data_IF_738786854062
#
_entry.id   IF_738786854062
#
_cell.length_a   1.000
_cell.length_b   1.000
_cell.length_c   1.000
_cell.angle_alpha   90.00
_cell.angle_beta   90.00
_cell.angle_gamma   90.00
#
_symmetry.space_group_name_H-M   'P 1'
#
loop_
_entity.id
_entity.type
_entity.pdbx_description
1 polymer ?
#
# COMPACT_ATOMS: atom_id res chain seq x y z
N UNK A 1 29.83 46.33 14.42
CA UNK A 1 28.01 46.66 14.64
C UNK A 1 27.61 46.31 13.84
N UNK A 2 26.71 45.14 13.71
CA UNK A 2 26.15 44.57 12.56
C UNK A 2 25.30 45.35 12.08
N UNK A 3 25.68 46.14 10.71
CA UNK A 3 24.95 47.05 9.89
C UNK A 3 23.36 45.86 9.12
N UNK A 4 22.51 45.77 9.80
CA UNK A 4 21.40 45.40 8.93
C UNK A 4 20.66 45.87 7.84
N UNK A 5 20.56 45.62 6.26
CA UNK A 5 19.84 46.10 5.18
C UNK A 5 18.56 46.00 6.17
N UNK A 6 17.37 47.15 5.56
CA UNK A 6 16.07 47.09 6.09
C UNK A 6 15.05 45.74 5.39
N UNK A 7 16.08 44.94 4.80
CA UNK A 7 15.49 43.54 4.31
C UNK A 7 15.79 42.79 5.34
N UNK A 8 17.16 42.67 5.88
CA UNK A 8 17.67 42.25 6.89
C UNK A 8 16.81 42.42 8.55
N UNK A 9 16.91 43.48 8.71
CA UNK A 9 16.18 43.79 9.48
C UNK A 9 14.59 42.81 9.99
N UNK A 10 13.82 43.30 8.34
CA UNK A 10 12.28 42.57 8.81
C UNK A 10 12.53 41.13 9.04
N UNK A 11 13.90 40.59 7.99
CA UNK A 11 13.74 39.04 8.46
C UNK A 11 13.88 38.29 9.88
N UNK A 12 15.25 39.48 9.91
CA UNK A 12 15.42 38.73 11.85
C UNK A 12 14.12 39.16 12.51
N UNK A 13 13.23 40.06 12.49
CA UNK A 13 12.27 40.60 13.20
C UNK A 13 11.17 39.25 12.99
N UNK A 14 11.39 38.79 11.93
CA UNK A 14 10.27 37.64 11.87
C UNK A 14 10.57 36.05 12.41
N UNK A 15 12.43 36.07 12.09
CA UNK A 15 12.83 35.02 13.00
C UNK A 15 12.67 34.55 14.30
N UNK A 16 13.15 36.17 14.84
CA UNK A 16 12.87 36.43 16.33
C UNK A 16 11.04 35.89 16.94
N UNK A 17 10.16 36.49 16.06
CA UNK A 17 8.64 35.79 16.10
C UNK A 17 8.59 34.94 15.86
N UNK A 18 9.12 33.89 14.95
CA UNK A 18 8.91 32.56 14.61
C UNK A 18 9.57 31.44 15.61
N UNK A 19 10.93 32.08 16.16
CA UNK A 19 11.81 31.34 17.29
C UNK A 19 10.68 31.06 18.49
N UNK A 20 9.62 32.14 18.84
CA UNK A 20 8.95 31.67 19.68
C UNK A 20 8.11 30.82 19.68
N UNK A 21 7.39 29.87 21.36
CA UNK A 21 6.53 29.12 21.43
C UNK A 21 4.87 28.67 21.04
N UNK A 22 4.48 30.02 21.30
CA UNK A 22 3.47 30.56 20.71
C UNK A 22 3.12 30.54 19.33
N UNK A 23 4.57 30.72 17.97
CA UNK A 23 4.44 30.86 16.97
C UNK A 23 4.13 29.21 16.28
N UNK A 24 5.27 28.74 17.30
CA UNK A 24 5.37 27.04 17.13
C UNK A 24 4.35 26.43 17.23
N UNK A 25 3.32 26.29 18.21
CA UNK A 25 1.91 25.93 18.50
C UNK A 25 1.17 26.33 17.76
N UNK A 26 1.10 28.00 17.08
CA UNK A 26 0.18 28.23 15.91
C UNK A 26 0.37 27.69 14.94
N UNK A 27 1.65 27.58 14.71
CA UNK A 27 2.01 27.38 13.12
C UNK A 27 2.16 25.57 13.09
N UNK A 28 1.89 24.60 13.97
CA UNK A 28 2.61 23.57 14.22
C UNK A 28 1.59 22.42 13.28
N UNK A 29 0.26 23.08 13.48
CA UNK A 29 -0.98 22.53 12.37
C UNK A 29 -0.67 22.51 10.85
N UNK A 30 -0.15 24.26 10.45
CA UNK A 30 -0.02 24.58 8.90
C UNK A 30 1.88 23.33 8.57
N UNK A 31 2.10 23.43 9.35
CA UNK A 31 3.60 22.92 8.96
C UNK A 31 3.63 21.50 9.14
N UNK A 32 2.80 20.82 9.74
CA UNK A 32 2.01 19.29 9.41
C UNK A 32 1.31 19.22 8.39
N UNK A 33 0.33 19.90 7.88
CA UNK A 33 -0.10 20.02 6.66
C UNK A 33 1.05 20.34 5.30
N UNK A 34 1.67 21.07 5.59
CA UNK A 34 3.61 21.13 4.44
C UNK A 34 3.96 19.89 4.29
N UNK A 35 4.08 19.36 5.62
CA UNK A 35 4.62 18.38 6.01
C UNK A 35 4.46 16.82 4.78
N UNK A 36 2.97 16.93 5.01
CA UNK A 36 2.28 15.66 4.38
C UNK A 36 2.39 16.08 3.14
N UNK A 37 1.93 17.40 2.42
CA UNK A 37 2.00 17.86 1.05
C UNK A 37 3.24 17.40 0.70
N UNK A 38 4.38 17.69 1.14
CA UNK A 38 5.73 17.56 0.48
C UNK A 38 5.91 15.60 0.12
N UNK A 39 5.34 15.24 2.02
CA UNK A 39 6.05 13.86 1.72
C UNK A 39 5.30 12.80 0.75
N UNK A 40 3.39 13.38 0.36
CA UNK A 40 2.85 12.27 -0.72
C UNK A 40 3.83 13.19 -2.13
N UNK A 41 4.01 14.39 -2.52
CA UNK A 41 4.55 14.78 -3.68
C UNK A 41 6.08 14.06 -4.07
N UNK A 42 6.90 14.02 -2.82
CA UNK A 42 8.34 13.43 -2.88
C UNK A 42 8.11 11.63 -3.50
N UNK A 43 7.24 10.89 -2.38
CA UNK A 43 7.11 9.34 -2.31
C UNK A 43 6.46 8.85 -3.06
N UNK A 44 5.39 9.44 -3.28
CA UNK A 44 3.37 8.79 -4.11
C UNK A 44 3.73 9.48 -5.68
N UNK A 45 4.93 10.59 -5.84
CA UNK A 45 4.37 11.22 -7.18
C UNK A 45 3.31 11.97 -6.96
N UNK A 46 2.52 12.36 -5.94
CA UNK A 46 1.15 13.06 -5.86
C UNK A 46 0.76 14.16 -7.15
N UNK A 47 1.83 15.18 -7.26
CA UNK A 47 2.15 16.13 -8.07
C UNK A 47 1.99 15.52 -9.77
N UNK A 48 2.32 14.49 -10.00
CA UNK A 48 2.46 14.06 -11.62
C UNK A 48 1.28 12.66 -11.88
N UNK A 49 0.43 12.86 -11.44
CA UNK A 49 -1.05 11.91 -11.87
C UNK A 49 -0.73 11.39 -13.20
N UNK A 50 -0.81 10.48 -14.17
CA UNK A 50 -0.71 10.38 -15.14
C UNK A 50 -2.22 9.64 -15.39
N UNK A 51 -3.13 9.95 -14.79
CA UNK A 51 -4.51 9.86 -15.36
C UNK A 51 -5.48 10.88 -15.61
N UNK A 52 -6.86 10.97 -16.29
CA UNK A 52 -7.28 12.15 -16.70
C UNK A 52 -9.03 11.62 -16.11
N UNK A 53 -9.63 12.81 -15.95
CA UNK A 53 -10.84 12.63 -15.80
C UNK A 53 -11.06 12.57 -14.22
N UNK A 54 -12.05 13.20 -13.38
CA UNK A 54 -12.26 13.59 -11.76
C UNK A 54 -12.20 12.37 -11.26
N UNK A 55 -12.72 10.84 -11.75
CA UNK A 55 -13.00 10.02 -11.12
C UNK A 55 -11.91 9.65 -10.45
N UNK A 56 -11.05 9.46 -11.68
CA UNK A 56 -9.70 8.25 -11.88
C UNK A 56 -9.08 8.97 -10.95
N UNK A 57 -8.58 10.45 -10.70
CA UNK A 57 -7.80 11.50 -10.66
C UNK A 57 -8.17 11.25 -8.86
N UNK A 58 -9.45 11.62 -8.61
CA UNK A 58 -10.22 11.22 -6.94
C UNK A 58 -9.48 10.21 -6.56
N UNK A 59 -9.80 8.65 -7.58
CA UNK A 59 -9.37 7.16 -7.02
C UNK A 59 -7.53 7.65 -6.92
N UNK A 60 -7.01 7.80 -7.61
CA UNK A 60 -5.75 8.07 -7.99
C UNK A 60 -5.06 8.64 -6.30
N UNK A 61 -5.69 9.84 -6.07
CA UNK A 61 -4.80 10.66 -5.10
C UNK A 61 -5.35 9.70 -3.47
N UNK A 62 -6.69 9.18 -3.56
CA UNK A 62 -6.65 8.31 -2.54
C UNK A 62 -6.21 7.01 -2.22
N UNK A 63 -5.89 6.72 -3.24
CA UNK A 63 -4.50 5.48 -3.25
C UNK A 63 -2.95 5.61 -2.42
N UNK A 64 -2.91 6.68 -3.15
CA UNK A 64 -1.78 7.78 -2.66
C UNK A 64 -1.54 8.02 -1.35
N UNK A 65 -2.87 8.90 -1.11
CA UNK A 65 -2.86 9.22 0.73
C UNK A 65 -2.65 7.67 1.51
N UNK A 66 -3.81 6.48 0.80
CA UNK A 66 -3.85 5.34 1.60
C UNK A 66 -2.01 4.72 1.73
N UNK A 67 -1.17 4.62 0.52
CA UNK A 67 0.04 4.40 0.99
C UNK A 67 1.03 5.21 1.86
N UNK A 68 0.64 6.87 1.43
CA UNK A 68 1.24 7.33 2.65
C UNK A 68 1.08 6.97 3.89
N UNK A 69 -0.28 6.92 4.60
CA UNK A 69 -0.59 6.74 5.61
C UNK A 69 0.08 5.18 6.07
N UNK A 70 0.11 3.94 5.14
CA UNK A 70 1.14 2.48 5.37
C UNK A 70 2.57 3.22 5.73
N UNK A 71 3.20 4.13 4.67
CA UNK A 71 4.46 4.46 5.19
C UNK A 71 4.53 5.06 6.90
N UNK A 72 3.43 5.88 7.13
CA UNK A 72 3.41 6.42 8.31
C UNK A 72 3.49 5.53 9.51
N UNK A 73 2.66 4.27 9.05
CA UNK A 73 2.73 3.25 10.00
C UNK A 73 3.94 2.50 10.35
N UNK A 74 4.64 2.30 8.89
CA UNK A 74 5.58 1.54 9.14
C UNK A 74 6.49 2.35 9.38
N UNK A 75 6.68 3.56 9.66
CA UNK A 75 7.68 3.93 10.27
C UNK A 75 7.20 4.31 11.79
N UNK A 76 6.14 4.50 12.45
CA UNK A 76 6.16 4.29 13.76
C UNK A 76 6.30 3.00 14.10
N UNK A 77 5.86 1.59 13.37
CA UNK A 77 5.89 0.30 13.59
C UNK A 77 7.80 0.61 14.01
N UNK A 78 8.48 0.60 13.23
CA UNK A 78 10.01 0.31 13.13
C UNK A 78 10.47 1.32 14.76
N UNK A 79 9.77 2.59 14.57
CA UNK A 79 10.27 3.05 16.12
C UNK A 79 10.14 2.84 16.92
N UNK A 80 8.83 1.97 17.06
CA UNK A 80 8.45 1.08 18.59
C UNK A 80 9.31 -0.45 18.70
N UNK A 81 9.91 -0.37 17.88
CA UNK A 81 10.96 -1.51 17.84
C UNK A 81 10.34 -2.94 17.43
N UNK A 82 9.01 -2.74 17.11
CA UNK A 82 8.12 -4.09 16.80
C UNK A 82 8.97 -4.88 16.02
N UNK A 83 9.65 -6.21 16.79
CA UNK A 83 9.72 -7.51 16.22
C UNK A 83 8.40 -7.90 15.49
N UNK A 84 7.41 -8.15 15.90
CA UNK A 84 6.01 -8.51 15.19
C UNK A 84 5.93 -8.49 13.85
N UNK A 85 6.91 -7.47 12.75
CA UNK A 85 6.52 -8.19 11.09
C UNK A 85 6.97 -9.09 10.99
N UNK A 86 8.01 -10.18 11.72
CA UNK A 86 8.39 -11.05 11.92
C UNK A 86 7.26 -12.01 12.28
N UNK A 87 6.78 -11.68 13.61
CA UNK A 87 5.75 -12.62 14.22
C UNK A 87 4.95 -13.27 13.34
N UNK A 88 4.27 -12.01 12.47
CA UNK A 88 2.70 -12.10 11.62
C UNK A 88 3.13 -13.32 10.47
N UNK A 89 4.64 -12.81 9.73
CA UNK A 89 4.99 -13.90 8.69
C UNK A 89 5.63 -15.39 9.26
N UNK A 90 5.82 -14.92 10.57
CA UNK A 90 6.44 -16.44 11.24
C UNK A 90 5.37 -17.58 11.57
N UNK A 91 3.79 -17.18 11.96
CA UNK A 91 3.00 -17.88 12.12
C UNK A 91 2.74 -18.42 10.73
N UNK A 92 3.89 -19.87 10.33
CA UNK A 92 3.92 -20.74 9.49
C UNK A 92 2.76 -22.20 9.56
N UNK A 93 2.17 -21.71 10.42
CA UNK A 93 0.43 -22.82 11.16
C UNK A 93 -0.89 -22.43 9.84
N UNK A 94 -1.05 -21.17 9.91
CA UNK A 94 -2.20 -20.78 9.13
C UNK A 94 -1.48 -20.96 7.40
N UNK A 95 0.02 -20.91 6.87
CA UNK A 95 -0.10 -20.93 5.61
C UNK A 95 -0.23 -22.90 5.53
N UNK A 96 0.96 -23.36 6.62
CA UNK A 96 0.60 -25.19 6.49
C UNK A 96 -0.45 -25.49 6.54
N UNK A 97 -1.73 -25.06 7.00
CA UNK A 97 -3.22 -25.03 6.83
C UNK A 97 -3.95 -25.13 5.80
N UNK A 98 -3.37 -23.46 4.72
CA UNK A 98 -4.02 -23.28 3.50
C UNK A 98 -3.49 -24.80 2.54
N UNK A 99 -2.03 -24.51 2.62
CA UNK A 99 -1.40 -25.44 1.89
C UNK A 99 -1.61 -27.13 1.74
N UNK A 100 -1.96 -27.39 3.24
CA UNK A 100 -2.53 -28.82 3.17
C UNK A 100 -3.75 -29.00 2.62
N UNK A 101 -4.91 -28.08 2.61
CA UNK A 101 -6.05 -28.25 2.10
C UNK A 101 -6.43 -27.45 0.76
N UNK A 102 -5.50 -27.03 0.07
CA UNK A 102 -5.04 -26.60 -1.32
C UNK A 102 -4.86 -28.30 -1.84
N UNK A 103 -3.82 -28.72 -1.18
CA UNK A 103 -3.09 -30.25 -1.76
C UNK A 103 -4.41 -31.02 -1.75
N UNK A 104 -5.32 -31.19 -0.43
CA UNK A 104 -6.24 -32.06 -0.19
C UNK A 104 -7.46 -31.73 -1.85
N UNK A 105 -7.50 -30.69 -2.31
CA UNK A 105 -8.30 -30.35 -3.38
C UNK A 105 -7.67 -30.55 -4.77
N UNK A 106 -6.56 -30.63 -4.87
CA UNK A 106 -5.73 -30.67 -6.01
C UNK A 106 -5.53 -32.34 -5.85
N UNK A 107 -5.28 -32.96 -5.26
CA UNK A 107 -5.79 -34.51 -5.43
C UNK A 107 -6.75 -35.19 -5.59
N UNK A 108 -7.86 -34.34 -4.57
CA UNK A 108 -9.25 -35.09 -5.40
C UNK A 108 -9.80 -34.35 -6.57
N UNK A 109 -9.26 -33.51 -7.13
CA UNK A 109 -9.47 -32.89 -8.46
C UNK A 109 -8.43 -33.82 -10.00
N UNK A 110 -7.42 -34.28 -9.06
CA UNK A 110 -6.54 -35.38 -10.36
C UNK A 110 -7.37 -36.72 -10.05
N UNK A 111 -8.10 -37.16 -9.05
CA UNK A 111 -8.54 -38.06 -8.84
C UNK A 111 -10.02 -38.27 -9.59
N UNK A 112 -10.23 -37.69 -10.36
CA UNK A 112 -11.58 -37.14 -11.24
C UNK A 112 -11.53 -37.95 -12.68
N UNK A 113 -11.65 -39.39 -12.58
CA UNK A 113 -11.79 -39.91 -13.65
C UNK A 113 -12.88 -39.70 -14.39
N UNK A 114 -12.78 -39.65 -15.69
CA UNK A 114 -13.98 -38.82 -16.67
C UNK A 114 -15.06 -40.14 -17.04
N UNK A 115 -15.89 -40.55 -16.86
CA UNK A 115 -17.01 -41.89 -17.20
C UNK A 115 -16.09 -42.21 -18.70
N UNK A 116 -15.94 -43.06 -18.17
CA UNK A 116 -15.55 -44.34 -19.40
C UNK A 116 -16.68 -44.74 -20.05
N UNK A 117 -17.04 -44.31 -21.27
CA UNK A 117 -18.50 -45.20 -22.21
C UNK A 117 -18.43 -46.21 -22.41
N UNK A 118 -19.50 -47.45 -21.95
CA UNK A 118 -19.01 -48.97 -22.33
C UNK A 118 -18.67 -48.93 -24.00
N UNK A 119 -17.27 -49.61 -24.14
CA UNK A 119 -16.92 -49.75 -25.59
C UNK A 119 -17.68 -51.70 -25.72
N UNK A 120 -18.91 -51.36 -26.09
CA UNK A 120 -19.70 -52.70 -26.70
C UNK A 120 -21.08 -52.61 -27.48
N UNK A 121 -20.86 -53.38 -28.57
CA UNK A 121 -21.87 -52.85 -29.87
C UNK A 121 -21.24 -52.13 -30.47
N UNK A 122 -20.84 -52.35 -31.72
CA UNK A 122 -20.43 -52.08 -33.01
C UNK A 122 -20.15 -53.10 -33.80
N UNK A 123 -20.28 -53.98 -33.88
CA UNK A 123 -19.71 -55.31 -34.65
C UNK A 123 -19.95 -56.23 -35.06
N UNK A 124 -21.86 -56.23 -35.29
CA UNK A 124 -22.58 -57.00 -35.55
C UNK A 124 -23.34 -56.50 -36.95
N UNK A 125 -23.31 -55.42 -37.31
CA UNK A 125 -24.24 -54.87 -38.36
C UNK A 125 -23.11 -54.64 -40.04
N UNK A 126 -22.20 -54.69 -39.64
CA UNK A 126 -21.19 -54.31 -41.32
C UNK A 126 -20.60 -56.17 -41.87
N UNK A 127 -21.80 -57.30 -41.28
CA UNK A 127 -21.28 -58.43 -42.13
C UNK A 127 -22.26 -59.15 -42.86
N UNK A 128 -23.69 -58.45 -42.86
CA UNK A 128 -24.58 -58.38 -43.96
C UNK A 128 -25.26 -57.40 -45.31
N UNK A 129 -24.21 -57.70 -45.88
CA UNK A 129 -23.97 -56.22 -47.44
C UNK A 129 -23.44 -57.63 -47.91
#
# INVERSE_FOLDING_TARGET
MIEHTPAEHRLASRRAEQATNAFREHYAIRGGGESVNAGLKRKTGMGRLRVRGSPRVRMAVLLRCAGWNLFRALVAMKRRGMAGFGAFFGDWTLIRALARRLRRRIKAFGAFRPHQPASGRRSLMLAAA
#
